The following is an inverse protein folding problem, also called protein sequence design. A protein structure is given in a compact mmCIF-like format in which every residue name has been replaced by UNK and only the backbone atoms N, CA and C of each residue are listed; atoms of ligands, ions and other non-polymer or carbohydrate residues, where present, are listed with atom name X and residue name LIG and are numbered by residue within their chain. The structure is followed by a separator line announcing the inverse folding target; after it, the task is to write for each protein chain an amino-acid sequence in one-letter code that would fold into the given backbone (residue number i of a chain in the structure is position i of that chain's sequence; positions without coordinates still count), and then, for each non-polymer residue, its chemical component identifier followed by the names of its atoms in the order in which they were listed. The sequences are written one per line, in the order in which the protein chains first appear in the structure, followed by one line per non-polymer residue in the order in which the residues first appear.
data_IF_328077517596
#
_entry.id   IF_328077517596
#
_cell.length_a   1.000
_cell.length_b   1.000
_cell.length_c   1.000
_cell.angle_alpha   90.00
_cell.angle_beta   90.00
_cell.angle_gamma   90.00
#
_symmetry.space_group_name_H-M   'P 1'
#
loop_
_entity.id
_entity.type
_entity.pdbx_description
1 polymer ?
#
# COMPACT_ATOMS: atom_id res chain seq x y z
N UNK A 1 -16.38 -7.72 0.43
CA UNK A 1 -15.71 -8.09 -0.87
C UNK A 1 -13.73 -7.59 0.15
N UNK A 2 -12.84 -8.57 0.10
CA UNK A 2 -11.62 -8.43 0.34
C UNK A 2 -10.76 -6.93 -0.96
N UNK A 3 -10.47 -5.77 -0.63
CA UNK A 3 -9.41 -5.37 -1.49
C UNK A 3 -8.01 -5.53 -1.18
N UNK A 4 -7.06 -5.94 -1.90
CA UNK A 4 -5.64 -5.91 -1.70
C UNK A 4 -4.86 -4.80 -2.54
N UNK A 5 -4.01 -4.14 -2.05
CA UNK A 5 -3.17 -2.97 -2.78
C UNK A 5 -1.90 -3.49 -2.88
N UNK A 6 -1.59 -3.48 -4.17
CA UNK A 6 -0.05 -3.56 -4.23
C UNK A 6 0.76 -2.30 -4.40
N UNK A 7 1.98 -2.46 -3.28
CA UNK A 7 2.70 -1.15 -3.39
C UNK A 7 3.81 -1.63 -3.55
N UNK A 8 4.76 -0.77 -4.25
CA UNK A 8 6.09 -0.76 -5.02
C UNK A 8 6.75 0.06 -4.07
N UNK A 9 7.94 -0.55 -3.57
CA UNK A 9 8.98 0.15 -3.21
C UNK A 9 10.36 0.28 -3.48
N UNK A 10 11.51 0.50 -3.10
CA UNK A 10 12.90 0.09 -3.82
C UNK A 10 13.63 -1.03 -2.49
N UNK A 11 12.79 -1.41 -1.73
CA UNK A 11 13.04 -2.25 -1.19
C UNK A 11 12.58 -3.98 -1.47
N UNK A 12 11.13 -3.76 -2.59
CA UNK A 12 10.97 -4.88 -2.70
C UNK A 12 8.86 -4.27 -3.07
N UNK A 13 8.04 -5.71 -2.65
CA UNK A 13 6.68 -5.51 -2.90
C UNK A 13 6.36 -5.30 -1.45
N UNK A 14 5.42 -4.73 -1.57
CA UNK A 14 4.48 -4.77 -0.26
C UNK A 14 2.70 -5.25 -0.39
N UNK A 15 2.30 -6.26 -0.15
CA UNK A 15 0.73 -6.67 -0.57
C UNK A 15 -0.48 -5.87 0.99
N UNK A 16 -1.17 -5.10 0.86
CA UNK A 16 -1.80 -4.62 1.89
C UNK A 16 -3.10 -5.24 1.75
N UNK A 17 -3.78 -5.39 3.01
CA UNK A 17 -5.56 -5.77 2.84
C UNK A 17 -6.35 -4.64 3.39
N UNK A 18 -6.84 -4.10 2.54
CA UNK A 18 -7.76 -2.82 2.91
C UNK A 18 -9.30 -3.10 3.15
N UNK A 19 -9.48 -2.61 4.31
CA UNK A 19 -10.71 -2.76 4.76
C UNK A 19 -12.42 -1.70 5.14
N UNK A 20 -13.19 -1.79 4.79
CA UNK A 20 -13.86 -0.37 5.09
C UNK A 20 -13.62 1.07 4.34
N UNK A 21 -13.02 0.60 3.07
CA UNK A 21 -13.14 1.78 2.27
C UNK A 21 -14.55 1.97 1.52
N UNK A 22 -15.42 3.44 2.28
CA UNK A 22 -16.42 4.00 1.73
C UNK A 22 -16.12 4.52 0.56
N UNK A 23 -17.01 4.20 -1.05
CA UNK A 23 -16.27 5.06 -1.99
C UNK A 23 -17.14 6.41 -1.99
N UNK A 24 -18.26 6.31 -1.51
CA UNK A 24 -18.94 7.41 -1.54
C UNK A 24 -18.92 8.68 -0.13
N UNK A 25 -18.36 8.29 0.74
CA UNK A 25 -17.63 9.35 1.73
C UNK A 25 -16.44 9.82 1.85
N UNK A 26 -15.69 9.38 0.94
CA UNK A 26 -14.23 9.93 0.28
C UNK A 26 -13.45 11.27 0.66
N UNK A 27 -14.45 12.19 -0.08
CA UNK A 27 -14.38 13.28 0.26
C UNK A 27 -14.81 14.06 1.14
N UNK A 28 -14.78 13.53 2.40
CA UNK A 28 -15.07 13.99 3.05
C UNK A 28 -13.58 14.47 4.25
N UNK A 29 -13.79 15.66 5.07
CA UNK A 29 -12.16 16.04 6.13
C UNK A 29 -12.17 14.90 7.34
N UNK A 30 -13.22 14.01 7.58
CA UNK A 30 -13.00 13.06 8.44
C UNK A 30 -12.36 11.87 7.81
N UNK A 31 -12.79 11.69 6.64
CA UNK A 31 -11.89 10.51 5.88
C UNK A 31 -10.29 10.87 5.63
N UNK A 32 -10.17 11.96 5.13
CA UNK A 32 -8.38 12.49 4.82
C UNK A 32 -7.78 12.78 6.05
N UNK A 33 -8.48 13.32 7.24
CA UNK A 33 -7.63 13.61 8.85
C UNK A 33 -7.16 11.92 9.24
N UNK A 34 -8.43 10.96 9.01
CA UNK A 34 -7.84 9.67 9.59
C UNK A 34 -6.38 8.82 8.57
N UNK A 35 -6.64 9.14 7.59
CA UNK A 35 -4.98 8.89 6.88
C UNK A 35 -4.22 8.83 7.42
N UNK A 36 -4.01 10.74 7.93
CA UNK A 36 -2.98 11.49 8.31
C UNK A 36 -2.45 10.67 9.88
N UNK A 37 -3.42 10.04 10.71
CA UNK A 37 -3.63 9.66 11.90
C UNK A 37 -3.55 8.01 11.64
N UNK A 38 -2.08 7.67 12.10
CA UNK A 38 -1.11 6.21 12.09
C UNK A 38 -2.34 5.28 12.88
N UNK A 39 -2.91 5.57 14.34
CA UNK A 39 -3.41 4.52 14.49
C UNK A 39 -4.44 4.30 14.04
N UNK A 40 -5.63 5.30 13.16
CA UNK A 40 -6.27 5.11 12.37
C UNK A 40 -6.17 4.32 11.25
N UNK A 41 -5.40 5.42 10.55
CA UNK A 41 -4.79 4.07 9.21
C UNK A 41 -4.25 2.76 9.40
N UNK A 42 -3.92 1.99 10.48
CA UNK A 42 -3.04 1.12 10.42
C UNK A 42 -4.53 -0.31 10.95
N UNK A 43 -5.68 0.60 11.23
CA UNK A 43 -6.71 -0.07 10.85
C UNK A 43 -7.33 -0.80 10.12
N UNK A 44 -7.17 0.32 9.28
CA UNK A 44 -7.97 0.13 7.88
C UNK A 44 -7.07 -0.59 6.37
N UNK A 45 -5.88 -0.34 6.61
CA UNK A 45 -4.45 -0.88 6.06
C UNK A 45 -3.73 -1.88 6.80
N UNK A 46 -3.66 -3.09 6.37
CA UNK A 46 -3.21 -3.99 7.12
C UNK A 46 -1.80 -4.83 5.77
N UNK A 47 -0.65 -4.85 6.74
CA UNK A 47 0.30 -5.91 6.16
C UNK A 47 -0.24 -7.25 5.67
N UNK A 48 -0.04 -7.67 4.54
CA UNK A 48 -0.45 -9.24 4.61
C UNK A 48 0.82 -9.71 4.15
N UNK A 49 1.50 -9.29 2.89
CA UNK A 49 3.26 -10.01 2.23
C UNK A 49 3.87 -9.26 2.13
N UNK A 50 5.52 -9.10 2.52
CA UNK A 50 6.24 -8.05 2.10
C UNK A 50 7.47 -9.69 1.44
N UNK A 51 7.64 -8.82 -0.22
CA UNK A 51 8.61 -9.75 -0.79
C UNK A 51 10.26 -8.50 -1.01
N UNK A 52 10.66 -8.73 -0.50
CA UNK A 52 12.31 -7.85 -0.42
C UNK A 52 12.63 -8.45 -2.04
N UNK A 53 13.59 -7.44 -2.61
CA UNK A 53 14.64 -7.72 -3.63
C UNK A 53 15.68 -8.58 -2.88
N UNK A 54 16.30 -9.26 -4.22
CA UNK A 54 17.29 -10.11 -3.50
C UNK A 54 19.25 -9.18 -3.73
N UNK A 55 18.63 -8.41 -4.31
CA UNK A 55 19.82 -7.60 -4.53
C UNK A 55 20.01 -6.21 -5.28
N UNK A 56 20.71 -5.39 -5.15
CA UNK A 56 20.76 -3.83 -5.71
C UNK A 56 20.38 -3.96 -7.28
N UNK A 57 20.73 -5.20 -8.37
CA UNK A 57 20.83 -5.63 -9.56
C UNK A 57 19.14 -5.62 -9.76
N UNK A 58 18.72 -6.58 -8.86
CA UNK A 58 17.53 -6.89 -9.01
C UNK A 58 16.42 -6.14 -8.53
N UNK A 59 16.73 -5.20 -7.88
CA UNK A 59 15.64 -4.00 -7.63
C UNK A 59 15.68 -2.94 -8.99
N UNK A 60 17.03 -2.59 -9.33
CA UNK A 60 16.91 -1.93 -10.54
C UNK A 60 15.98 -2.52 -11.74
N UNK A 61 15.71 -3.74 -11.82
CA UNK A 61 15.48 -4.57 -13.55
C UNK A 61 13.96 -4.56 -12.51
N UNK A 62 13.82 -4.31 -11.10
CA UNK A 62 12.24 -4.36 -11.04
C UNK A 62 11.67 -3.03 -10.95
N UNK A 63 12.44 -1.97 -10.34
CA UNK A 63 11.97 -0.79 -10.83
C UNK A 63 11.71 0.01 -12.17
N UNK A 64 12.87 -0.48 -13.46
CA UNK A 64 12.58 -0.70 -14.60
C UNK A 64 11.33 -1.33 -15.37
N UNK A 65 11.01 -2.71 -15.01
CA UNK A 65 10.11 -3.31 -15.04
C UNK A 65 8.49 -2.99 -14.95
N UNK A 66 8.32 -2.14 -13.59
CA UNK A 66 7.69 -1.27 -13.28
C UNK A 66 7.30 0.04 -13.97
N UNK A 67 8.51 0.74 -14.43
CA UNK A 67 8.12 2.13 -15.32
C UNK A 67 7.85 1.47 -16.71
N UNK A 68 8.20 0.55 -17.48
CA UNK A 68 8.23 0.50 -18.46
C UNK A 68 7.90 -1.12 -19.25
#
# INVERSE_FOLDING_TARGET
MALYLLYETASGYSLFLAHGLDQIGQNTEAVRSSISDMNRFGKVVQLTAFHPFESALDALNQCNSVSE
#
